data_IF_081433509858
#
_entry.id   IF_081433509858
#
_cell.length_a   1.000
_cell.length_b   1.000
_cell.length_c   1.000
_cell.angle_alpha   90.00
_cell.angle_beta   90.00
_cell.angle_gamma   90.00
#
_symmetry.space_group_name_H-M   'P 1'
#
loop_
_entity.id
_entity.type
_entity.pdbx_description
1 polymer ?
#
# COMPACT_ATOMS: atom_id res chain seq x y z
N UNK A 1 31.00 -10.74 -20.79
CA UNK A 1 32.37 -10.90 -19.92
C UNK A 1 31.70 -12.69 -19.90
N UNK A 2 32.74 -13.55 -20.05
CA UNK A 2 32.37 -14.65 -19.03
C UNK A 2 33.55 -14.70 -18.03
N UNK A 3 32.80 -14.91 -16.93
CA UNK A 3 33.80 -15.39 -15.69
C UNK A 3 32.75 -16.88 -15.21
N UNK A 4 33.52 -18.15 -15.12
CA UNK A 4 33.11 -19.06 -14.84
C UNK A 4 31.47 -19.26 -15.69
N UNK A 5 31.83 -19.83 -16.86
CA UNK A 5 30.54 -19.80 -17.54
C UNK A 5 29.31 -19.68 -17.39
N UNK A 6 29.50 -18.59 -16.57
CA UNK A 6 27.62 -18.00 -16.25
C UNK A 6 28.34 -16.80 -17.44
N UNK A 7 26.78 -16.53 -18.33
CA UNK A 7 26.69 -15.13 -19.03
C UNK A 7 26.35 -14.48 -18.09
N UNK A 8 27.01 -13.02 -17.59
CA UNK A 8 26.73 -12.27 -16.67
C UNK A 8 26.02 -11.07 -17.73
N UNK A 9 25.01 -10.54 -17.53
CA UNK A 9 24.12 -9.88 -17.90
C UNK A 9 24.39 -8.16 -17.66
N UNK A 10 25.21 -7.80 -17.98
CA UNK A 10 25.62 -6.24 -18.00
C UNK A 10 24.23 -5.21 -17.76
N UNK A 11 23.90 -4.54 -17.09
CA UNK A 11 23.09 -3.61 -17.06
C UNK A 11 23.31 -2.36 -17.77
N UNK A 12 22.85 -1.61 -18.48
CA UNK A 12 23.31 -0.71 -19.32
C UNK A 12 21.38 0.51 -18.50
N UNK A 13 21.79 1.76 -19.05
CA UNK A 13 21.08 2.54 -18.84
C UNK A 13 20.24 3.12 -20.76
N UNK A 14 19.38 2.67 -20.30
CA UNK A 14 17.97 3.24 -21.98
C UNK A 14 18.06 4.85 -21.84
N UNK A 15 18.42 5.89 -22.29
CA UNK A 15 18.43 7.30 -22.22
C UNK A 15 17.17 7.18 -22.18
N UNK A 16 15.96 6.73 -22.94
CA UNK A 16 14.46 7.23 -23.14
C UNK A 16 14.17 6.08 -22.01
N UNK A 17 14.18 5.63 -21.79
CA UNK A 17 13.32 5.08 -20.05
C UNK A 17 13.89 5.64 -19.08
N UNK A 18 15.02 6.12 -18.96
CA UNK A 18 15.48 6.85 -18.28
C UNK A 18 14.73 8.03 -17.58
N UNK A 19 14.64 8.91 -19.00
CA UNK A 19 13.34 10.25 -18.82
C UNK A 19 12.42 9.60 -18.33
N UNK A 20 11.66 8.61 -18.74
CA UNK A 20 10.16 8.25 -17.95
C UNK A 20 10.42 7.78 -16.58
N UNK A 21 11.46 7.37 -15.82
CA UNK A 21 11.59 7.17 -14.82
C UNK A 21 11.87 8.37 -14.06
N UNK A 22 13.00 9.41 -14.60
CA UNK A 22 13.22 10.39 -13.85
C UNK A 22 11.58 11.54 -13.87
N UNK A 23 10.85 11.15 -14.50
CA UNK A 23 9.63 11.93 -14.56
C UNK A 23 8.54 11.39 -13.54
N UNK A 24 8.79 9.95 -13.48
CA UNK A 24 8.05 9.23 -12.58
C UNK A 24 8.05 9.87 -11.08
N UNK A 25 9.50 10.00 -10.62
CA UNK A 25 10.36 10.54 -9.29
C UNK A 25 10.00 11.96 -9.17
N UNK A 26 9.61 12.48 -10.34
CA UNK A 26 9.31 14.19 -9.78
C UNK A 26 7.74 14.37 -10.09
N UNK A 27 7.06 13.88 -10.51
CA UNK A 27 5.71 13.26 -10.37
C UNK A 27 5.48 13.46 -8.67
N UNK A 28 5.96 12.00 -8.89
CA UNK A 28 5.60 11.41 -7.12
C UNK A 28 6.10 12.64 -5.94
N UNK A 29 6.90 13.34 -6.22
CA UNK A 29 7.84 14.08 -5.22
C UNK A 29 6.58 15.38 -5.56
N UNK A 30 6.35 15.54 -6.22
CA UNK A 30 5.19 16.92 -6.61
C UNK A 30 3.86 16.90 -6.19
N UNK A 31 3.43 15.57 -5.68
CA UNK A 31 2.19 15.75 -5.29
C UNK A 31 1.46 14.10 -5.92
N UNK A 32 1.70 13.95 -6.86
CA UNK A 32 0.49 12.74 -7.60
C UNK A 32 0.39 11.48 -7.13
N UNK A 33 -0.52 11.01 -6.98
CA UNK A 33 -0.92 9.61 -6.67
C UNK A 33 -0.18 8.46 -7.13
N UNK A 34 -0.13 7.32 -7.16
CA UNK A 34 0.54 6.25 -8.27
C UNK A 34 -0.71 6.30 -9.05
N UNK A 35 -1.82 6.55 -9.13
CA UNK A 35 -3.18 6.68 -10.21
C UNK A 35 -3.33 7.68 -11.10
N UNK A 36 -2.63 8.80 -10.82
CA UNK A 36 -2.67 9.75 -11.10
C UNK A 36 -1.20 10.01 -12.27
N UNK A 37 -0.50 9.35 -11.88
CA UNK A 37 1.33 9.56 -12.22
C UNK A 37 0.85 8.51 -13.62
N UNK A 38 0.38 7.03 -13.37
CA UNK A 38 -0.09 5.95 -14.72
C UNK A 38 -1.16 6.38 -15.65
N UNK A 39 -1.89 7.30 -15.21
CA UNK A 39 -2.97 7.76 -16.24
C UNK A 39 -2.43 8.94 -17.17
N UNK A 40 -1.65 9.93 -16.59
CA UNK A 40 -0.71 11.14 -17.26
C UNK A 40 0.49 10.55 -17.65
N UNK A 41 1.10 9.53 -17.70
CA UNK A 41 1.73 8.29 -18.64
C UNK A 41 1.55 8.23 -19.76
N UNK A 42 0.07 7.06 -19.60
CA UNK A 42 -0.77 6.54 -20.97
C UNK A 42 -1.05 7.94 -21.82
N UNK A 43 -1.84 8.51 -21.05
CA UNK A 43 -2.47 10.35 -21.92
C UNK A 43 -0.98 10.57 -22.86
N UNK A 44 0.01 10.22 -22.38
CA UNK A 44 1.04 11.43 -22.87
C UNK A 44 1.56 9.50 -24.17
N UNK A 45 1.38 8.77 -23.89
CA UNK A 45 1.37 7.92 -25.36
C UNK A 45 2.88 6.78 -24.77
N UNK A 46 3.41 7.20 -23.09
CA UNK A 46 4.47 6.07 -22.77
C UNK A 46 4.06 4.77 -22.76
N UNK A 47 4.53 3.92 -22.54
CA UNK A 47 4.08 3.00 -22.87
C UNK A 47 5.80 2.00 -21.63
N UNK A 48 5.84 0.82 -20.70
CA UNK A 48 6.27 0.14 -19.70
C UNK A 48 6.14 -1.04 -20.50
N UNK A 49 7.56 -1.29 -21.11
CA UNK A 49 7.65 -2.12 -22.17
C UNK A 49 6.88 -2.58 -23.12
N UNK A 50 6.26 -1.90 -23.90
CA UNK A 50 5.18 -2.13 -24.78
C UNK A 50 3.90 -2.15 -23.85
N UNK A 51 3.62 -2.14 -22.77
CA UNK A 51 2.31 -2.24 -21.90
C UNK A 51 1.93 -0.85 -20.90
N UNK A 52 0.19 -0.90 -21.43
CA UNK A 52 0.17 0.70 -20.27
C UNK A 52 0.69 0.87 -18.78
N UNK A 53 0.85 2.00 -18.18
CA UNK A 53 1.36 2.46 -16.86
C UNK A 53 -0.29 1.57 -15.90
N UNK A 54 0.65 1.07 -15.25
CA UNK A 54 -0.52 0.32 -13.53
C UNK A 54 0.10 1.25 -12.53
N UNK A 55 -0.64 1.50 -11.45
CA UNK A 55 -0.34 1.88 -10.28
C UNK A 55 0.72 1.07 -9.67
N UNK A 56 0.47 -0.33 -9.74
CA UNK A 56 1.56 -1.44 -9.01
C UNK A 56 2.72 -1.06 -9.76
N UNK A 57 2.64 -1.38 -11.00
CA UNK A 57 4.81 -0.79 -11.64
C UNK A 57 4.82 0.78 -11.02
N UNK A 58 3.77 1.64 -11.23
CA UNK A 58 4.33 2.90 -10.80
C UNK A 58 4.90 2.95 -9.33
N UNK A 59 4.19 1.92 -8.54
CA UNK A 59 4.81 1.35 -6.91
C UNK A 59 5.73 0.92 -6.43
N UNK A 60 6.19 -0.16 -7.51
CA UNK A 60 7.13 -1.11 -7.72
C UNK A 60 8.42 -0.24 -7.77
N UNK A 61 8.10 0.45 -9.01
CA UNK A 61 9.21 1.42 -9.50
C UNK A 61 9.96 1.82 -8.51
N UNK A 62 9.01 2.69 -7.54
CA UNK A 62 9.53 3.84 -6.74
C UNK A 62 9.65 3.08 -5.43
N UNK A 63 9.99 2.18 -4.87
CA UNK A 63 10.41 1.23 -4.22
C UNK A 63 11.59 0.63 -4.59
N UNK A 64 11.82 0.62 -5.75
CA UNK A 64 13.29 -0.05 -6.45
C UNK A 64 14.62 0.73 -6.07
N UNK A 65 15.80 0.43 -5.18
CA UNK A 65 16.92 1.31 -4.94
C UNK A 65 17.74 0.91 -6.10
N UNK A 66 17.62 0.20 -7.01
CA UNK A 66 18.49 0.22 -8.60
C UNK A 66 18.20 1.70 -9.00
N UNK A 67 17.36 2.20 -9.05
CA UNK A 67 17.00 3.36 -9.76
C UNK A 67 18.38 4.54 -9.12
N UNK A 68 18.71 4.06 -7.80
CA UNK A 68 19.44 5.22 -7.06
C UNK A 68 21.23 4.68 -7.22
N UNK A 69 20.90 3.53 -7.83
CA UNK A 69 22.17 2.94 -8.57
C UNK A 69 22.57 1.93 -7.03
N UNK A 70 21.38 1.75 -6.19
CA UNK A 70 21.89 0.94 -5.02
C UNK A 70 21.27 -0.29 -5.41
N UNK A 71 22.27 -1.61 -5.84
CA UNK A 71 21.80 -3.02 -5.87
C UNK A 71 22.73 -3.69 -4.50
N UNK A 72 21.39 -4.60 -4.19
CA UNK A 72 22.00 -5.69 -3.40
C UNK A 72 22.20 -7.08 -3.71
N UNK A 73 23.16 -7.82 -3.71
CA UNK A 73 23.85 -8.89 -3.67
C UNK A 73 23.18 -9.61 -2.60
N UNK A 74 22.81 -10.92 -2.99
CA UNK A 74 22.12 -11.53 -1.50
C UNK A 74 20.57 -11.41 -0.84
N UNK A 75 20.00 -11.07 -2.04
CA UNK A 75 18.51 -11.00 -0.84
C UNK A 75 17.69 -11.71 -1.03
N UNK A 76 17.60 -11.81 0.70
CA UNK A 76 15.83 -13.20 1.11
C UNK A 76 16.64 -14.53 0.45
N UNK A 77 15.67 -15.38 0.82
CA UNK A 77 15.28 -16.78 0.24
C UNK A 77 14.75 -17.14 -0.85
N UNK A 78 14.65 -18.09 -1.56
CA UNK A 78 13.32 -18.28 -2.65
C UNK A 78 12.21 -17.58 -2.99
N UNK A 79 11.39 -17.97 -1.14
CA UNK A 79 10.17 -17.08 -1.00
C UNK A 79 10.65 -16.36 -0.24
N UNK A 80 11.25 -15.10 -0.23
CA UNK A 80 11.55 -14.41 0.49
C UNK A 80 12.24 -13.09 -0.40
N UNK A 81 12.40 -13.11 -1.61
CA UNK A 81 13.17 -12.57 -2.70
C UNK A 81 13.08 -10.59 -2.05
N UNK A 82 12.44 -10.53 -1.54
CA UNK A 82 11.85 -8.99 -1.31
C UNK A 82 12.77 -8.49 -0.05
N UNK A 83 12.93 -9.48 1.05
CA UNK A 83 13.95 -9.06 2.24
C UNK A 83 14.99 -8.69 1.69
N UNK A 84 15.86 -7.79 1.75
CA UNK A 84 17.25 -7.35 2.52
C UNK A 84 18.16 -8.19 3.43
N UNK A 85 18.67 -8.96 3.37
CA UNK A 85 19.23 -9.60 4.57
C UNK A 85 20.19 -8.39 5.07
N UNK A 86 20.87 -8.92 6.36
CA UNK A 86 21.95 -8.16 6.92
C UNK A 86 22.89 -7.91 6.47
N UNK A 87 23.26 -9.23 6.08
CA UNK A 87 24.33 -9.93 5.16
C UNK A 87 24.72 -9.27 3.51
N UNK A 88 23.84 -8.68 3.54
CA UNK A 88 23.48 -8.11 1.86
C UNK A 88 24.38 -6.85 1.46
N UNK A 89 25.42 -7.68 0.31
CA UNK A 89 26.06 -6.89 -0.06
C UNK A 89 25.80 -5.85 -1.25
N UNK A 90 26.02 -4.31 -0.92
CA UNK A 90 25.44 -3.11 -1.85
C UNK A 90 26.69 -2.72 -2.91
N UNK A 91 26.40 -3.08 -4.55
CA UNK A 91 27.03 -3.03 -5.26
C UNK A 91 26.26 -1.88 -6.02
N UNK A 92 27.19 -0.70 -6.25
CA UNK A 92 26.94 0.45 -6.97
C UNK A 92 27.10 -0.22 -8.35
N UNK A 93 25.88 0.70 -8.97
CA UNK A 93 25.63 0.87 -10.32
C UNK A 93 25.00 1.40 -10.73
N UNK A 94 24.71 1.70 -12.51
CA UNK A 94 24.20 2.73 -12.95
C UNK A 94 22.90 3.58 -12.02
N UNK A 95 22.92 4.81 -12.61
CA UNK A 95 22.13 5.54 -11.68
C UNK A 95 20.96 6.65 -12.24
N UNK A 96 19.89 6.36 -12.64
CA UNK A 96 19.18 7.34 -12.93
C UNK A 96 18.61 8.18 -12.03
N UNK A 97 18.58 7.91 -10.73
CA UNK A 97 17.73 8.83 -9.89
C UNK A 97 18.88 9.35 -8.98
N UNK A 98 19.08 10.74 -8.53
CA UNK A 98 20.15 11.33 -7.28
C UNK A 98 19.47 10.72 -5.76
N UNK A 99 20.40 10.42 -4.69
CA UNK A 99 19.87 10.04 -3.28
C UNK A 99 18.88 10.85 -3.12
N UNK A 100 19.49 12.52 -3.36
CA UNK A 100 18.36 13.36 -2.79
C UNK A 100 16.79 13.04 -3.28
N UNK A 101 16.44 13.20 -4.57
CA UNK A 101 15.21 12.74 -4.86
C UNK A 101 14.64 11.46 -4.40
N UNK A 102 15.68 10.09 -4.45
CA UNK A 102 15.46 9.06 -3.67
C UNK A 102 14.78 8.83 -2.50
N UNK A 103 15.33 9.52 -1.43
CA UNK A 103 15.36 9.86 -0.18
C UNK A 103 13.72 10.81 0.20
N UNK A 104 13.55 11.79 -0.82
CA UNK A 104 12.47 12.80 -0.99
C UNK A 104 11.34 11.82 -1.13
N UNK A 105 11.13 10.72 -2.18
CA UNK A 105 10.33 9.82 -2.56
C UNK A 105 10.13 8.65 -1.40
N UNK A 106 10.97 8.11 -1.00
CA UNK A 106 11.11 7.27 -0.09
C UNK A 106 10.06 8.02 1.55
N UNK A 107 10.91 9.15 1.99
CA UNK A 107 10.38 10.06 3.14
C UNK A 107 8.47 9.85 2.63
N UNK A 108 8.23 10.21 1.49
CA UNK A 108 6.89 10.76 1.57
C UNK A 108 6.09 9.42 1.34
N UNK A 109 6.83 8.29 0.80
CA UNK A 109 6.17 6.94 1.12
C UNK A 109 5.86 6.41 2.46
N UNK A 110 7.19 6.73 3.23
CA UNK A 110 6.77 6.19 4.61
C UNK A 110 5.55 7.35 5.10
N UNK A 111 5.17 8.48 5.18
CA UNK A 111 4.08 9.02 5.51
C UNK A 111 2.70 8.40 4.75
N UNK A 112 2.39 7.25 3.95
CA UNK A 112 1.37 6.67 3.43
C UNK A 112 1.51 5.75 4.87
N UNK A 113 1.90 5.11 5.32
CA UNK A 113 1.67 3.87 6.37
C UNK A 113 1.26 4.41 7.99
N UNK A 114 1.07 6.32 7.99
CA UNK A 114 0.05 6.38 8.82
C UNK A 114 -1.41 6.31 8.28
N UNK A 115 -2.34 5.17 8.22
CA UNK A 115 -3.29 5.33 8.34
C UNK A 115 -4.17 6.36 8.04
N UNK A 116 -4.62 6.90 7.44
CA UNK A 116 -5.45 8.13 7.20
C UNK A 116 -6.05 7.85 8.66
N UNK A 117 -6.21 8.93 9.88
CA UNK A 117 -7.31 8.20 11.11
C UNK A 117 -8.74 8.63 9.90
N UNK A 118 -9.47 7.36 10.04
CA UNK A 118 -10.97 7.17 9.77
C UNK A 118 -11.65 8.19 10.34
N UNK A 119 -12.76 8.43 9.48
CA UNK A 119 -13.44 10.18 10.78
C UNK A 119 -13.92 9.25 11.42
N UNK A 120 -14.88 8.22 11.26
CA UNK A 120 -15.48 7.38 12.08
C UNK A 120 -14.25 6.59 13.18
N UNK A 121 -14.46 6.06 14.88
CA UNK A 121 -13.57 5.03 15.24
C UNK A 121 -14.88 3.56 15.50
N UNK A 122 -14.46 2.91 14.81
CA UNK A 122 -15.38 1.61 14.93
C UNK A 122 -15.19 0.51 16.22
N UNK A 123 -15.28 1.31 17.42
CA UNK A 123 -14.86 -0.09 18.47
C UNK A 123 -15.67 -1.17 18.89
N UNK A 124 -16.55 -1.53 17.68
CA UNK A 124 -17.04 -2.91 17.94
C UNK A 124 -16.41 -3.34 17.03
N UNK A 125 -15.21 -3.34 15.89
CA UNK A 125 -14.15 -4.07 15.06
C UNK A 125 -13.64 -4.97 16.02
N UNK A 126 -13.66 -6.56 15.83
CA UNK A 126 -13.38 -7.12 16.19
C UNK A 126 -14.05 -7.66 17.36
N UNK A 127 -15.31 -7.16 17.61
CA UNK A 127 -15.79 -7.85 19.12
C UNK A 127 -17.75 -8.10 18.29
N UNK A 128 -18.16 -7.61 17.42
CA UNK A 128 -19.61 -7.75 17.03
C UNK A 128 -19.24 -8.71 15.52
N UNK A 129 -20.09 -9.74 15.55
CA UNK A 129 -19.96 -11.01 14.63
C UNK A 129 -21.71 -11.08 13.79
N UNK A 130 -21.48 -11.49 12.71
CA UNK A 130 -22.78 -11.35 11.83
C UNK A 130 -23.22 -13.57 12.62
N UNK A 131 -24.38 -13.06 12.23
CA UNK A 131 -24.54 -14.92 12.86
C UNK A 131 -24.08 -15.48 11.86
N UNK A 132 -23.78 -15.49 10.63
CA UNK A 132 -22.87 -16.51 10.47
C UNK A 132 -21.36 -16.64 10.95
N UNK A 133 -20.93 -16.39 11.40
CA UNK A 133 -19.82 -16.38 12.38
C UNK A 133 -18.93 -15.10 12.21
N UNK A 134 -18.60 -14.40 10.80
CA UNK A 134 -17.61 -13.46 9.94
C UNK A 134 -17.70 -12.40 11.38
N UNK A 135 -16.78 -11.85 11.65
CA UNK A 135 -16.43 -10.70 11.85
C UNK A 135 -17.08 -9.20 11.37
N UNK A 136 -17.69 -8.09 11.68
CA UNK A 136 -18.39 -7.42 11.60
C UNK A 136 -17.11 -5.90 11.35
N UNK A 137 -17.00 -5.34 9.93
CA UNK A 137 -16.18 -4.81 9.70
C UNK A 137 -16.38 -3.29 9.71
N UNK A 138 -15.43 -2.18 10.19
CA UNK A 138 -16.19 -0.70 9.84
C UNK A 138 -16.19 -0.38 8.21
N UNK A 139 -16.69 0.51 7.88
CA UNK A 139 -17.08 0.77 6.36
C UNK A 139 -17.18 1.89 6.43
N UNK A 140 -16.95 3.09 5.76
CA UNK A 140 -17.20 4.39 5.20
C UNK A 140 -17.66 4.35 3.61
N UNK A 141 -18.87 4.21 3.77
CA UNK A 141 -19.90 5.09 2.58
C UNK A 141 -20.05 6.04 2.41
N UNK A 142 -21.57 6.64 2.37
CA UNK A 142 -22.00 7.98 2.83
C UNK A 142 -21.91 8.35 4.23
N UNK A 143 -22.23 7.06 5.28
CA UNK A 143 -22.11 7.23 6.57
C UNK A 143 -21.35 6.04 7.21
N UNK A 144 -21.16 6.26 8.61
CA UNK A 144 -20.42 5.08 9.10
C UNK A 144 -21.30 3.86 9.08
N UNK A 145 -21.01 2.62 8.75
CA UNK A 145 -21.56 1.16 8.47
C UNK A 145 -20.53 0.68 9.40
N UNK A 146 -21.16 -0.57 10.42
CA UNK A 146 -20.37 -2.09 10.35
C UNK A 146 -20.83 -2.89 9.14
N UNK A 147 -20.32 -3.72 8.51
CA UNK A 147 -21.12 -4.41 7.77
C UNK A 147 -20.28 -5.94 7.46
N UNK A 148 -20.73 -7.07 6.92
CA UNK A 148 -20.30 -8.35 7.27
C UNK A 148 -19.83 -8.71 5.92
N UNK A 149 -18.66 -9.60 5.84
CA UNK A 149 -18.03 -9.58 4.25
C UNK A 149 -18.64 -10.38 3.25
N UNK A 150 -19.71 -11.17 3.65
CA UNK A 150 -21.04 -11.80 3.13
C UNK A 150 -21.85 -11.03 2.52
N UNK A 151 -21.79 -9.71 2.99
CA UNK A 151 -23.46 -9.20 2.66
C UNK A 151 -23.52 -9.01 1.18
N UNK A 152 -23.11 -9.13 0.55
CA UNK A 152 -22.71 -8.26 -1.12
C UNK A 152 -23.74 -9.51 -1.52
N UNK A 153 -23.14 -11.11 -1.67
CA UNK A 153 -22.89 -12.52 -1.90
C UNK A 153 -24.88 -12.39 -1.31
N UNK A 154 -25.40 -12.55 0.05
CA UNK A 154 -26.77 -12.52 0.57
C UNK A 154 -26.96 -11.79 1.29
N UNK A 155 -27.77 -10.48 0.92
CA UNK A 155 -28.17 -9.37 1.95
C UNK A 155 -29.23 -9.85 2.63
N UNK A 156 -29.52 -10.74 2.54
CA UNK A 156 -30.96 -11.25 3.45
C UNK A 156 -30.90 -12.38 4.93
N UNK A 157 -29.54 -12.69 4.85
CA UNK A 157 -28.43 -13.69 5.63
C UNK A 157 -27.47 -12.74 6.42
N UNK A 158 -26.83 -11.77 5.73
CA UNK A 158 -26.06 -10.71 6.63
C UNK A 158 -26.15 -9.66 6.94
N UNK A 159 -25.46 -8.77 8.15
CA UNK A 159 -25.88 -7.58 8.17
C UNK A 159 -24.82 -6.45 7.58
N UNK A 160 -25.72 -5.19 7.68
CA UNK A 160 -25.36 -4.06 6.77
C UNK A 160 -26.10 -3.33 8.17
N UNK A 161 -25.34 -2.86 9.11
CA UNK A 161 -25.70 -1.70 9.60
C UNK A 161 -25.09 -0.32 10.20
N UNK A 162 -26.19 0.91 10.69
CA UNK A 162 -25.49 1.80 10.91
C UNK A 162 -24.50 1.93 12.17
N UNK A 163 -22.69 2.54 12.27
CA UNK A 163 -22.13 2.81 13.19
C UNK A 163 -23.30 3.45 14.45
N UNK A 164 -23.95 4.40 14.34
CA UNK A 164 -24.42 5.36 15.17
C UNK A 164 -25.54 4.12 15.62
N UNK A 165 -25.93 3.40 15.44
CA UNK A 165 -27.54 2.25 15.65
C UNK A 165 -26.83 1.32 16.65
N UNK A 166 -25.82 0.28 16.00
CA UNK A 166 -25.28 -0.66 16.88
C UNK A 166 -24.34 -0.30 18.05
N UNK A 167 -23.50 0.95 17.80
CA UNK A 167 -22.95 1.41 18.92
C UNK A 167 -23.90 2.17 20.04
N UNK A 168 -24.36 2.71 19.48
CA UNK A 168 -25.88 3.36 20.54
C UNK A 168 -26.23 2.28 21.56
N UNK A 169 -26.50 1.27 20.63
CA UNK A 169 -27.17 -0.08 21.82
C UNK A 169 -26.21 -0.19 22.52
N UNK A 170 -24.70 -0.83 22.47
CA UNK A 170 -24.15 -1.18 22.97
C UNK A 170 -23.72 -0.12 24.23
N UNK A 171 -23.33 0.95 23.50
CA UNK A 171 -23.13 2.22 25.01
C UNK A 171 -24.16 1.99 25.60
N UNK A 172 -25.59 2.38 25.36
CA UNK A 172 -26.67 2.12 26.35
C UNK A 172 -26.70 1.11 26.92
N UNK A 173 -26.88 -0.11 26.77
CA UNK A 173 -26.29 -1.17 27.21
C UNK A 173 -25.24 -1.00 28.67
N UNK A 174 -24.32 -0.35 28.20
CA UNK A 174 -23.08 -0.66 29.24
C UNK A 174 -23.24 0.32 30.22
N UNK A 175 -23.70 1.83 29.68
CA UNK A 175 -24.58 2.74 30.77
C UNK A 175 -25.20 2.50 31.93
N UNK A 176 -26.01 1.29 31.56
CA UNK A 176 -27.11 0.85 32.79
C UNK A 176 -26.72 -0.10 33.01
N UNK A 177 -25.57 -1.11 32.63
CA UNK A 177 -25.18 -1.90 33.08
C UNK A 177 -24.13 -1.50 34.70
N UNK A 178 -23.23 -0.57 34.22
CA UNK A 178 -22.28 0.51 35.07
C UNK A 178 -23.30 1.12 36.09
N UNK A 179 -24.52 1.59 35.98
CA UNK A 179 -25.29 2.26 36.84
C UNK A 179 -26.02 1.21 38.02
N UNK A 180 -26.63 0.07 37.52
CA UNK A 180 -26.66 -1.05 38.21
C UNK A 180 -25.42 -1.75 39.30
N UNK A 181 -24.47 -1.34 38.97
CA UNK A 181 -23.23 -2.04 39.68
C UNK A 181 -23.12 -1.01 40.87
N UNK A 182 -23.49 0.26 40.77
CA UNK A 182 -22.98 1.60 41.73
C UNK A 182 -24.09 1.34 42.78
N UNK A 183 -24.16 0.18 43.86
CA UNK A 183 -24.56 -0.01 44.89
C UNK A 183 -23.39 0.14 45.79
N UNK A 184 -23.16 1.28 46.38
CA UNK A 184 -22.31 2.14 47.65
C UNK A 184 -20.98 1.07 48.02
#
# INVERSE_FOLDING_TARGET
MKVDGKVHTKLEVNPEEAEVVKKIFEMFISGYSYSQIARKLNEEGYTNRGKPWKFSAISEMLKNSRYAGRHFWGKGTKHQHRIVREDAVVVNGPRIIDEKTWKKAQQRMGGYTKRRPTKHNYFLTGIAFCECGAPLHGVFSRIPMYYCKHYREDSKQHVSIRARKLEGFVLGYLENFVKDREID
#
